data_IF_715622030367
#
_entry.id   IF_715622030367
#
_cell.length_a   1.000
_cell.length_b   1.000
_cell.length_c   1.000
_cell.angle_alpha   90.00
_cell.angle_beta   90.00
_cell.angle_gamma   90.00
#
_symmetry.space_group_name_H-M   'P 1'
#
loop_
_entity.id
_entity.type
_entity.pdbx_description
1 polymer ?
#
# COMPACT_ATOMS: atom_id res chain seq x y z
N UNK A 1 -25.82 -23.99 29.69
CA UNK A 1 -25.10 -24.04 29.00
C UNK A 1 -23.98 -25.10 28.76
N UNK A 2 -24.24 -26.08 27.51
CA UNK A 2 -23.43 -27.68 27.46
C UNK A 2 -21.93 -27.08 27.40
N UNK A 3 -21.18 -28.02 28.73
CA UNK A 3 -19.80 -27.64 28.55
C UNK A 3 -19.41 -28.56 27.36
N UNK A 4 -18.32 -28.00 27.07
CA UNK A 4 -17.37 -28.06 26.33
C UNK A 4 -16.67 -29.70 26.09
N UNK A 5 -16.99 -30.58 25.37
CA UNK A 5 -16.06 -31.32 25.04
C UNK A 5 -15.00 -31.44 24.76
N UNK A 6 -13.77 -31.38 25.86
CA UNK A 6 -12.56 -30.61 25.59
C UNK A 6 -11.42 -31.70 25.61
N UNK A 7 -12.19 -33.76 25.95
CA UNK A 7 -11.54 -34.46 25.28
C UNK A 7 -11.56 -35.29 24.08
N UNK A 8 -12.92 -34.65 23.41
CA UNK A 8 -13.16 -34.89 21.82
C UNK A 8 -12.16 -33.65 21.01
N UNK A 9 -12.27 -32.39 21.59
CA UNK A 9 -11.23 -30.99 21.28
C UNK A 9 -9.53 -31.87 21.36
N UNK A 10 -9.55 -32.43 22.43
CA UNK A 10 -8.09 -32.59 22.39
C UNK A 10 -7.58 -33.97 21.53
N UNK A 11 -8.41 -34.69 21.00
CA UNK A 11 -7.95 -35.89 20.55
C UNK A 11 -8.02 -34.99 19.04
N UNK A 12 -9.03 -34.43 18.17
CA UNK A 12 -9.17 -33.56 16.93
C UNK A 12 -7.66 -32.51 17.02
N UNK A 13 -7.07 -32.28 17.83
CA UNK A 13 -6.02 -31.27 18.01
C UNK A 13 -4.92 -32.08 17.88
N UNK A 14 -4.44 -33.13 18.73
CA UNK A 14 -3.33 -34.05 18.37
C UNK A 14 -3.60 -34.78 16.66
N UNK A 15 -4.46 -35.15 16.75
CA UNK A 15 -4.33 -35.51 15.26
C UNK A 15 -4.06 -34.70 14.04
N UNK A 16 -4.63 -33.36 14.28
CA UNK A 16 -3.86 -32.61 13.43
C UNK A 16 -4.36 -32.37 12.19
N UNK A 17 -5.17 -33.43 11.51
CA UNK A 17 -6.21 -33.40 10.30
C UNK A 17 -6.93 -32.20 10.31
N UNK A 18 -7.87 -31.85 11.32
CA UNK A 18 -8.60 -30.41 10.60
C UNK A 18 -7.82 -29.31 10.98
N UNK A 19 -8.52 -28.02 10.51
CA UNK A 19 -7.94 -26.75 10.88
C UNK A 19 -8.58 -26.50 12.66
N UNK A 20 -7.65 -25.41 13.09
CA UNK A 20 -8.13 -25.17 14.69
C UNK A 20 -9.82 -24.23 14.56
N UNK A 21 -9.64 -23.36 13.25
CA UNK A 21 -11.12 -22.85 12.84
C UNK A 21 -12.51 -24.13 13.08
N UNK A 22 -11.52 -25.37 12.19
CA UNK A 22 -12.87 -26.42 11.77
C UNK A 22 -13.32 -27.42 12.85
N UNK A 23 -12.11 -27.58 14.20
CA UNK A 23 -12.72 -27.77 14.93
C UNK A 23 -13.13 -27.31 16.56
N UNK A 24 -13.11 -25.19 15.90
CA UNK A 24 -13.70 -24.73 16.57
C UNK A 24 -15.18 -24.62 16.37
N UNK A 25 -15.71 -24.62 15.14
CA UNK A 25 -16.64 -24.89 14.40
C UNK A 25 -17.96 -26.22 14.97
N UNK A 26 -17.15 -27.11 14.71
CA UNK A 26 -17.63 -28.46 15.22
C UNK A 26 -18.56 -28.46 16.91
N UNK A 27 -17.18 -28.17 17.45
CA UNK A 27 -17.49 -28.34 19.01
C UNK A 27 -17.79 -26.88 20.05
N UNK A 28 -18.36 -25.76 18.77
CA UNK A 28 -18.70 -24.58 19.69
C UNK A 28 -18.24 -23.82 20.34
N UNK A 29 -16.90 -24.01 20.35
CA UNK A 29 -15.63 -22.98 21.02
C UNK A 29 -14.77 -22.60 20.10
N UNK A 30 -13.95 -21.23 20.80
CA UNK A 30 -13.27 -20.03 19.64
C UNK A 30 -11.69 -20.84 19.42
N UNK A 31 -11.89 -20.67 18.48
CA UNK A 31 -9.87 -21.32 18.25
C UNK A 31 -9.15 -20.43 19.34
N UNK A 32 -9.55 -19.56 19.73
CA UNK A 32 -8.47 -18.66 20.99
C UNK A 32 -8.58 -19.65 21.77
N UNK A 33 -9.74 -19.63 22.41
CA UNK A 33 -9.48 -21.15 23.64
C UNK A 33 -9.53 -22.42 23.13
N UNK A 34 -9.23 -22.96 22.17
CA UNK A 34 -8.46 -23.82 22.07
C UNK A 34 -7.01 -24.19 21.98
N UNK A 35 -6.61 -23.23 21.62
CA UNK A 35 -5.37 -22.68 21.60
C UNK A 35 -4.54 -22.18 23.05
N UNK A 36 -5.61 -21.44 23.83
CA UNK A 36 -5.17 -20.87 25.14
C UNK A 36 -5.27 -22.13 26.46
N UNK A 37 -6.16 -23.60 25.66
CA UNK A 37 -6.31 -24.45 26.19
C UNK A 37 -4.80 -25.65 26.01
N UNK A 38 -4.66 -25.56 24.94
CA UNK A 38 -3.27 -26.66 24.60
C UNK A 38 -2.19 -26.42 24.52
N UNK A 39 -2.18 -24.53 25.34
CA UNK A 39 -1.35 -24.09 25.50
C UNK A 39 -0.95 -24.01 27.47
N UNK A 40 -2.10 -24.27 27.77
CA UNK A 40 -2.17 -24.88 29.36
C UNK A 40 -2.37 -26.12 29.87
N UNK A 41 -2.12 -27.64 29.39
CA UNK A 41 -2.04 -28.78 29.43
C UNK A 41 -1.16 -29.35 28.29
N UNK A 42 -0.12 -28.37 27.51
CA UNK A 42 0.97 -28.90 26.47
C UNK A 42 0.45 -30.00 25.57
N UNK A 43 -0.74 -29.46 24.97
CA UNK A 43 -1.21 -30.76 23.50
C UNK A 43 0.16 -30.31 22.27
N UNK A 44 0.42 -31.51 22.27
CA UNK A 44 1.11 -32.02 21.21
C UNK A 44 0.50 -31.93 19.69
N UNK A 45 0.24 -31.27 18.92
CA UNK A 45 -0.39 -31.24 17.44
C UNK A 45 0.46 -31.95 16.57
N UNK A 46 0.36 -33.01 15.87
CA UNK A 46 0.71 -33.83 14.61
C UNK A 46 0.89 -33.13 13.44
N UNK A 47 1.81 -32.83 12.99
CA UNK A 47 2.07 -32.11 11.22
C UNK A 47 1.08 -32.84 10.89
N UNK A 48 0.06 -32.44 9.99
CA UNK A 48 -0.92 -32.75 9.00
C UNK A 48 -0.37 -31.98 7.75
N UNK A 49 -0.30 -33.03 6.45
CA UNK A 49 -0.03 -32.19 5.51
C UNK A 49 -1.63 -31.95 5.04
N UNK A 50 -1.38 -30.30 5.04
CA UNK A 50 -2.24 -29.58 4.73
C UNK A 50 -3.25 -29.52 3.45
N UNK A 51 -4.04 -30.54 3.29
CA UNK A 51 -5.08 -30.22 2.08
C UNK A 51 -5.34 -28.81 1.96
N UNK A 52 -4.64 -27.77 1.10
CA UNK A 52 -4.64 -26.31 0.44
C UNK A 52 -6.39 -26.51 -0.08
N UNK A 53 -6.88 -26.42 0.35
CA UNK A 53 -8.49 -25.83 -0.59
C UNK A 53 -7.98 -24.32 -0.78
N UNK A 54 -7.71 -24.08 -2.41
CA UNK A 54 -7.33 -22.58 -3.07
C UNK A 54 -8.34 -21.81 -2.51
N UNK A 55 -7.56 -20.70 -1.77
CA UNK A 55 -8.56 -19.39 -1.43
C UNK A 55 -7.53 -18.55 -1.20
N UNK A 56 -6.69 -17.88 -1.47
CA UNK A 56 -5.92 -15.93 -1.12
C UNK A 56 -5.09 -16.40 0.42
N UNK A 57 -4.48 -15.66 -0.14
CA UNK A 57 -3.17 -14.93 0.83
C UNK A 57 -1.90 -16.17 0.95
N UNK A 58 -0.92 -14.76 0.86
CA UNK A 58 0.29 -15.23 2.01
C UNK A 58 1.56 -15.55 1.64
N UNK A 59 2.15 -14.86 0.81
CA UNK A 59 3.97 -15.13 1.12
C UNK A 59 4.20 -15.09 2.09
N UNK A 60 5.26 -15.98 2.64
CA UNK A 60 5.99 -15.92 3.94
C UNK A 60 7.12 -15.80 3.84
N UNK A 61 8.45 -15.04 4.81
CA UNK A 61 9.56 -15.44 5.14
C UNK A 61 9.33 -14.54 6.15
N UNK A 62 9.60 -15.77 7.39
CA UNK A 62 10.66 -16.32 7.97
C UNK A 62 11.48 -15.48 8.94
N UNK A 63 11.33 -15.37 10.09
CA UNK A 63 12.39 -15.47 11.15
C UNK A 63 12.95 -16.78 11.72
N UNK A 64 14.42 -16.64 11.72
CA UNK A 64 15.13 -17.46 12.36
C UNK A 64 16.17 -17.33 13.57
N UNK A 65 15.55 -17.95 14.66
CA UNK A 65 16.63 -17.38 15.62
C UNK A 65 18.08 -17.49 15.38
N UNK A 66 18.89 -16.67 16.01
CA UNK A 66 20.14 -17.07 16.05
C UNK A 66 20.78 -16.26 17.23
N UNK A 67 21.06 -16.42 18.61
CA UNK A 67 21.39 -16.24 19.83
C UNK A 67 23.06 -15.99 18.97
N UNK A 68 23.70 -14.94 19.71
CA UNK A 68 25.01 -14.55 20.57
C UNK A 68 25.22 -13.09 20.66
N UNK A 69 26.03 -12.95 21.82
CA UNK A 69 26.16 -11.95 22.04
C UNK A 69 27.38 -11.44 21.92
N UNK A 70 27.35 -9.66 21.23
CA UNK A 70 28.83 -8.85 21.25
C UNK A 70 28.57 -7.80 21.12
N UNK A 71 29.81 -6.61 20.73
CA UNK A 71 30.15 -6.18 22.13
C UNK A 71 30.14 -4.08 21.47
N UNK A 72 30.55 -3.43 22.80
CA UNK A 72 30.21 -1.77 22.61
C UNK A 72 31.46 -1.44 21.29
N UNK A 73 30.77 -0.37 20.86
CA UNK A 73 31.45 0.81 20.20
C UNK A 73 30.78 1.94 20.33
N UNK A 74 31.77 3.24 20.82
CA UNK A 74 31.55 4.25 21.08
C UNK A 74 30.08 5.64 20.17
N UNK A 75 29.62 5.81 20.67
CA UNK A 75 28.94 6.95 20.22
C UNK A 75 28.51 7.62 20.97
N UNK A 76 29.02 8.84 21.62
CA UNK A 76 28.42 9.56 22.95
C UNK A 76 27.61 10.64 22.58
N UNK A 77 26.15 10.49 23.38
CA UNK A 77 25.66 11.49 23.38
C UNK A 77 25.31 11.27 24.97
N UNK A 78 25.47 12.46 25.81
CA UNK A 78 25.38 12.92 26.70
C UNK A 78 24.39 12.94 27.78
N UNK A 79 23.84 12.25 28.48
CA UNK A 79 22.65 11.56 29.09
C UNK A 79 22.90 13.10 30.17
N UNK A 80 22.19 14.21 30.03
CA UNK A 80 22.07 15.04 31.17
C UNK A 80 21.40 14.91 32.34
N UNK A 81 22.08 14.16 33.49
CA UNK A 81 21.35 14.23 34.72
C UNK A 81 20.90 15.43 35.58
N UNK A 82 19.34 15.97 34.56
CA UNK A 82 19.21 16.94 35.62
C UNK A 82 18.01 16.98 37.20
N UNK A 83 18.16 16.95 38.16
CA UNK A 83 16.96 16.67 39.35
C UNK A 83 15.65 16.61 38.90
N UNK A 84 14.85 16.04 39.59
CA UNK A 84 13.51 16.01 39.50
C UNK A 84 13.22 17.21 40.15
N UNK A 85 12.68 18.49 39.46
CA UNK A 85 11.86 19.40 39.71
C UNK A 85 10.57 18.91 39.86
N UNK A 86 10.19 19.38 40.89
CA UNK A 86 9.18 18.73 41.69
C UNK A 86 7.90 19.80 40.94
N UNK A 87 6.35 19.53 40.43
CA UNK A 87 5.56 19.83 39.73
C UNK A 87 5.09 21.35 40.81
N UNK A 88 4.80 22.74 40.39
CA UNK A 88 3.91 23.43 40.91
C UNK A 88 2.36 22.85 41.73
N UNK A 89 1.65 23.02 42.98
CA UNK A 89 0.71 22.65 43.42
C UNK A 89 -0.36 22.80 42.58
N UNK A 90 -0.29 23.78 41.56
CA UNK A 90 -2.02 24.28 40.43
C UNK A 90 -2.17 23.36 39.75
N UNK A 91 -1.82 21.99 39.18
CA UNK A 91 -1.89 21.39 38.28
C UNK A 91 -2.95 19.75 38.64
N UNK A 92 -3.60 20.18 39.46
CA UNK A 92 -4.99 19.75 39.77
C UNK A 92 -6.21 19.94 38.79
N UNK A 93 -6.72 19.17 37.77
CA UNK A 93 -7.75 19.09 37.11
C UNK A 93 -9.15 19.60 37.87
N UNK A 94 -9.70 20.82 37.49
CA UNK A 94 -11.18 21.00 38.32
C UNK A 94 -11.81 19.71 37.64
N UNK A 95 -12.57 19.41 38.96
CA UNK A 95 -13.56 18.51 38.52
C UNK A 95 -14.91 18.91 38.07
N UNK A 96 -15.05 18.98 36.34
CA UNK A 96 -16.70 19.93 36.14
C UNK A 96 -16.26 20.41 34.81
N UNK A 97 -15.19 20.44 34.23
CA UNK A 97 -15.08 20.94 33.06
C UNK A 97 -15.05 20.21 31.58
N UNK A 98 -15.35 18.91 31.78
CA UNK A 98 -15.39 18.13 30.92
C UNK A 98 -16.25 18.90 29.72
N UNK A 99 -17.35 20.10 29.85
CA UNK A 99 -18.33 20.74 28.61
C UNK A 99 -18.20 21.89 28.36
N UNK A 100 -16.72 22.55 28.75
CA UNK A 100 -16.13 24.13 27.91
C UNK A 100 -15.89 23.50 26.41
N UNK A 101 -15.90 24.69 25.40
CA UNK A 101 -15.19 24.45 24.38
C UNK A 101 -13.84 24.81 24.97
N UNK A 102 -12.70 23.25 23.62
CA UNK A 102 -11.42 24.07 24.21
C UNK A 102 -10.92 25.36 24.22
N UNK A 103 -10.07 25.85 24.71
CA UNK A 103 -9.20 26.90 24.79
C UNK A 103 -8.86 27.93 23.54
N UNK A 104 -8.68 26.94 22.62
CA UNK A 104 -8.23 27.33 21.60
C UNK A 104 -8.52 26.73 20.49
N UNK A 105 -9.79 26.58 19.39
CA UNK A 105 -10.45 26.11 18.78
C UNK A 105 -9.62 26.57 17.18
N UNK A 106 -9.20 25.77 16.17
CA UNK A 106 -8.21 25.69 15.04
C UNK A 106 -9.03 26.97 14.40
N UNK A 107 -8.62 28.30 13.37
CA UNK A 107 -9.62 28.84 13.03
C UNK A 107 -10.49 28.46 11.36
N UNK A 108 -11.94 28.02 11.64
CA UNK A 108 -12.49 27.91 10.21
C UNK A 108 -11.67 28.59 8.87
N UNK A 109 -11.44 27.87 8.18
CA UNK A 109 -10.86 28.36 7.15
C UNK A 109 -9.36 27.84 6.44
N UNK A 110 -8.79 26.97 7.56
CA UNK A 110 -6.91 26.96 7.07
C UNK A 110 -7.20 25.18 6.26
N UNK A 111 -7.89 25.79 4.99
CA UNK A 111 -8.57 23.77 4.21
C UNK A 111 -7.02 24.89 3.01
N UNK A 112 -5.88 25.50 3.06
CA UNK A 112 -4.63 25.59 2.38
C UNK A 112 -4.98 23.76 1.68
N UNK A 113 -5.02 23.45 0.54
CA UNK A 113 -4.71 22.04 0.52
C UNK A 113 -3.51 21.46 0.50
N UNK A 114 -3.68 20.24 1.77
CA UNK A 114 -2.40 19.72 2.16
C UNK A 114 -1.93 18.54 0.67
N UNK A 115 -1.14 19.38 -0.15
CA UNK A 115 -0.66 18.75 -1.14
C UNK A 115 0.36 17.84 -0.87
N UNK A 116 0.51 17.20 0.04
CA UNK A 116 1.41 16.34 0.62
C UNK A 116 0.96 15.58 1.77
N UNK A 117 1.16 14.23 1.87
CA UNK A 117 1.15 13.51 3.21
C UNK A 117 1.62 14.25 4.44
N UNK A 118 1.00 14.16 5.31
CA UNK A 118 1.73 15.70 6.93
C UNK A 118 2.76 14.15 7.36
N UNK A 119 3.25 13.09 6.71
CA UNK A 119 4.17 12.33 7.51
C UNK A 119 5.55 12.07 6.76
N UNK A 120 5.39 12.69 5.08
CA UNK A 120 6.93 13.09 4.30
C UNK A 120 7.60 14.33 4.69
N UNK A 121 6.69 15.56 4.53
CA UNK A 121 7.26 16.40 5.03
C UNK A 121 8.27 16.88 6.38
N UNK A 122 7.50 16.45 7.30
CA UNK A 122 7.79 16.26 8.56
C UNK A 122 8.92 15.28 9.26
N UNK A 123 9.07 14.52 8.79
CA UNK A 123 10.02 13.25 9.48
C UNK A 123 11.25 12.60 8.60
N UNK A 124 10.77 12.59 7.04
CA UNK A 124 11.94 11.34 6.46
C UNK A 124 12.49 11.65 5.78
N UNK A 125 12.24 13.17 4.65
CA UNK A 125 13.07 12.97 3.03
C UNK A 125 12.73 14.75 3.16
N UNK A 126 13.90 15.28 2.13
CA UNK A 126 13.85 16.42 1.91
C UNK A 126 12.93 16.64 0.82
N UNK A 127 12.37 18.07 0.35
CA UNK A 127 11.27 18.44 -0.35
C UNK A 127 12.14 17.98 -2.17
N UNK A 128 13.38 17.86 -2.18
CA UNK A 128 13.85 17.90 -3.31
C UNK A 128 13.67 15.84 -4.11
N UNK A 129 13.98 15.56 -2.61
CA UNK A 129 13.61 13.76 -3.02
C UNK A 129 12.28 13.82 -2.98
N UNK A 130 11.27 14.19 -2.77
CA UNK A 130 9.81 13.97 -2.90
C UNK A 130 9.53 15.02 -4.28
N UNK A 131 10.13 15.78 -4.77
CA UNK A 131 9.45 16.26 -6.10
C UNK A 131 10.10 15.19 -7.25
N UNK A 132 11.48 14.42 -7.02
CA UNK A 132 12.08 13.72 -7.84
C UNK A 132 11.44 12.17 -7.82
N UNK A 133 10.84 11.55 -6.40
CA UNK A 133 9.52 10.45 -6.63
C UNK A 133 8.44 10.97 -7.10
N UNK A 134 8.12 12.23 -7.08
CA UNK A 134 6.82 12.36 -8.07
C UNK A 134 6.79 12.00 -9.53
N UNK A 135 7.94 12.37 -9.83
CA UNK A 135 8.38 12.61 -11.15
C UNK A 135 8.78 11.23 -11.84
N UNK A 136 9.03 10.17 -11.34
CA UNK A 136 9.97 8.93 -11.33
C UNK A 136 7.96 8.38 -11.92
N UNK A 137 8.25 7.76 -13.05
CA UNK A 137 7.38 6.50 -13.31
C UNK A 137 7.80 5.55 -13.81
N UNK A 138 7.04 4.51 -14.21
CA UNK A 138 7.35 2.76 -14.44
C UNK A 138 7.83 2.77 -15.78
N UNK A 139 7.92 3.82 -16.76
CA UNK A 139 8.42 3.69 -17.97
C UNK A 139 9.99 4.29 -18.13
N UNK A 140 9.97 5.07 -16.77
CA UNK A 140 11.40 5.29 -16.59
C UNK A 140 12.70 3.74 -15.81
N UNK A 141 11.77 3.34 -15.24
CA UNK A 141 12.37 2.40 -14.41
C UNK A 141 12.78 1.03 -15.43
N UNK A 142 11.57 0.91 -15.99
CA UNK A 142 11.59 -0.35 -17.51
C UNK A 142 12.80 0.25 -18.64
N UNK A 143 12.93 1.58 -18.94
CA UNK A 143 14.21 2.56 -19.50
C UNK A 143 15.30 1.86 -18.89
N UNK A 144 15.27 2.58 -17.70
CA UNK A 144 16.72 1.71 -16.94
C UNK A 144 17.07 0.36 -17.36
N UNK A 145 15.95 -0.04 -16.94
CA UNK A 145 16.54 -1.64 -17.12
C UNK A 145 16.38 -2.16 -18.12
N UNK A 146 15.76 -1.74 -18.98
CA UNK A 146 16.99 -2.33 -20.78
C UNK A 146 17.95 -1.79 -21.09
N UNK A 147 18.29 -0.80 -20.16
CA UNK A 147 19.53 -0.24 -20.69
C UNK A 147 20.95 -0.93 -19.64
N UNK A 148 20.03 -1.34 -18.68
CA UNK A 148 21.14 -2.11 -17.85
C UNK A 148 21.03 -3.84 -18.21
N UNK A 149 19.97 -4.51 -18.54
CA UNK A 149 20.18 -5.56 -19.78
C UNK A 149 21.60 -5.66 -20.80
N UNK A 150 21.02 -4.52 -21.45
CA UNK A 150 22.04 -4.47 -22.50
C UNK A 150 23.58 -4.21 -22.15
N UNK A 151 23.84 -3.70 -21.25
CA UNK A 151 25.46 -3.43 -20.59
C UNK A 151 25.78 -4.53 -19.79
N UNK A 152 25.03 -5.16 -19.69
CA UNK A 152 25.09 -6.67 -18.73
C UNK A 152 25.97 -7.66 -20.15
N UNK A 153 25.00 -7.52 -21.02
CA UNK A 153 25.27 -8.34 -22.39
C UNK A 153 26.71 -8.13 -22.95
N UNK A 154 26.70 -6.48 -22.94
CA UNK A 154 28.17 -6.38 -23.47
C UNK A 154 29.50 -6.34 -22.58
N UNK A 155 28.62 -6.62 -21.59
CA UNK A 155 30.27 -6.79 -20.39
C UNK A 155 30.41 -8.41 -20.22
N UNK A 156 29.59 -9.02 -20.56
CA UNK A 156 29.38 -10.58 -20.51
C UNK A 156 30.63 -11.13 -21.83
N UNK A 157 29.99 -10.21 -23.11
CA UNK A 157 30.94 -10.39 -23.93
C UNK A 157 32.60 -9.88 -23.99
N UNK A 158 32.72 -9.00 -23.38
CA UNK A 158 34.05 -8.20 -23.17
C UNK A 158 34.85 -9.40 -22.22
N UNK A 159 34.24 -10.21 -21.24
CA UNK A 159 34.72 -11.01 -20.10
C UNK A 159 34.68 -12.24 -20.76
N UNK A 160 34.36 -12.90 -21.87
CA UNK A 160 34.45 -14.06 -22.86
C UNK A 160 35.31 -13.61 -23.51
N UNK A 161 35.76 -12.43 -24.40
CA UNK A 161 36.75 -12.67 -24.91
C UNK A 161 38.51 -12.34 -24.40
N UNK A 162 38.27 -11.68 -22.72
CA UNK A 162 39.28 -12.32 -21.90
C UNK A 162 39.76 -13.05 -21.40
N UNK A 163 38.58 -14.04 -21.62
CA UNK A 163 39.04 -14.97 -21.48
C UNK A 163 39.70 -16.13 -21.95
N UNK A 164 39.21 -16.14 -23.50
CA UNK A 164 39.77 -16.80 -24.68
C UNK A 164 41.85 -16.16 -24.48
N UNK A 165 42.11 -15.08 -24.12
CA UNK A 165 43.19 -14.68 -23.50
C UNK A 165 44.03 -14.77 -22.25
N UNK A 166 43.04 -15.39 -21.16
CA UNK A 166 43.53 -15.22 -19.68
C UNK A 166 44.49 -16.29 -19.60
N UNK A 167 45.80 -16.44 -19.08
CA UNK A 167 46.61 -17.76 -19.05
C UNK A 167 46.55 -18.22 -17.66
N UNK A 168 45.77 -17.47 -16.37
CA UNK A 168 46.02 -17.50 -15.11
C UNK A 168 45.08 -18.66 -14.76
N UNK A 169 44.85 -19.40 -14.07
CA UNK A 169 43.67 -20.47 -13.69
C UNK A 169 43.12 -19.59 -12.83
N UNK A 170 43.63 -18.41 -11.51
CA UNK A 170 42.86 -17.70 -10.72
C UNK A 170 41.80 -16.44 -11.79
N UNK A 171 42.42 -15.63 -12.75
CA UNK A 171 41.90 -14.68 -13.52
C UNK A 171 41.22 -15.24 -14.33
N UNK A 172 40.72 -16.51 -14.72
CA UNK A 172 39.81 -17.37 -15.10
C UNK A 172 38.63 -17.07 -14.55
N UNK A 173 38.74 -17.62 -13.32
CA UNK A 173 37.76 -18.16 -12.26
C UNK A 173 37.02 -16.66 -11.87
N UNK A 174 37.51 -15.87 -11.84
CA UNK A 174 37.13 -14.12 -11.49
C UNK A 174 36.00 -13.61 -12.88
N UNK A 175 36.31 -13.83 -13.90
CA UNK A 175 36.06 -13.74 -15.05
C UNK A 175 34.57 -14.67 -15.58
N UNK A 176 34.60 -15.87 -14.97
CA UNK A 176 33.77 -16.95 -14.98
C UNK A 176 32.93 -16.49 -14.01
N UNK A 177 33.01 -16.11 -12.82
CA UNK A 177 32.31 -15.77 -11.71
C UNK A 177 31.35 -14.40 -12.34
N UNK A 178 32.13 -13.34 -12.50
CA UNK A 178 31.59 -11.99 -12.76
C UNK A 178 30.47 -12.25 -14.25
N UNK A 179 30.66 -13.52 -14.97
CA UNK A 179 30.35 -13.80 -16.25
C UNK A 179 28.31 -14.68 -15.90
N UNK A 180 28.80 -15.28 -14.87
CA UNK A 180 27.82 -15.95 -13.98
C UNK A 180 26.57 -14.92 -13.49
N UNK A 181 27.31 -13.72 -12.51
CA UNK A 181 26.78 -12.90 -11.79
C UNK A 181 25.98 -12.09 -12.87
N UNK A 182 26.50 -11.30 -13.99
CA UNK A 182 25.88 -10.82 -14.94
C UNK A 182 24.60 -11.41 -15.65
N UNK A 183 25.07 -12.62 -15.91
CA UNK A 183 23.50 -13.73 -16.63
C UNK A 183 22.45 -13.53 -15.36
N UNK A 184 22.73 -13.97 -14.25
CA UNK A 184 21.54 -13.97 -12.90
C UNK A 184 21.17 -12.75 -12.69
N UNK A 185 22.18 -11.27 -13.22
CA UNK A 185 21.17 -9.98 -13.52
C UNK A 185 20.08 -9.70 -14.43
N UNK A 186 20.69 -10.25 -15.53
CA UNK A 186 19.99 -10.26 -16.70
C UNK A 186 18.72 -10.87 -16.46
N UNK A 187 18.80 -11.99 -15.95
CA UNK A 187 17.74 -13.06 -15.98
C UNK A 187 16.78 -12.19 -14.73
N UNK A 188 17.13 -11.60 -13.92
CA UNK A 188 16.28 -10.74 -12.73
C UNK A 188 16.03 -9.76 -13.33
N UNK A 189 16.74 -8.84 -14.17
CA UNK A 189 15.88 -7.76 -15.21
C UNK A 189 14.88 -7.91 -16.29
N UNK A 190 15.15 -8.70 -16.67
CA UNK A 190 14.21 -9.75 -17.83
C UNK A 190 12.85 -9.83 -17.48
N UNK A 191 12.61 -10.79 -16.21
CA UNK A 191 11.68 -10.90 -14.79
C UNK A 191 11.05 -9.61 -14.80
N UNK A 192 11.81 -8.66 -14.49
CA UNK A 192 11.20 -7.24 -13.70
C UNK A 192 10.71 -6.21 -15.44
N UNK A 193 11.29 -6.70 -16.27
CA UNK A 193 10.89 -6.49 -17.34
C UNK A 193 9.45 -6.34 -18.04
N UNK A 194 9.36 -8.00 -17.82
CA UNK A 194 7.95 -8.47 -18.25
C UNK A 194 7.33 -8.13 -17.16
N UNK A 195 7.29 -8.22 -15.90
CA UNK A 195 6.28 -7.55 -14.95
C UNK A 195 6.12 -6.31 -15.00
N UNK A 196 6.73 -5.71 -15.29
CA UNK A 196 6.39 -3.86 -15.15
C UNK A 196 6.00 -3.55 -17.17
N UNK A 197 6.12 -4.31 -17.97
CA UNK A 197 5.29 -4.31 -19.45
C UNK A 197 4.01 -4.72 -19.13
N UNK A 198 3.49 -5.84 -18.03
CA UNK A 198 2.23 -6.28 -17.98
C UNK A 198 1.96 -5.45 -16.81
N UNK A 199 2.44 -4.78 -16.34
CA UNK A 199 1.64 -3.59 -15.10
C UNK A 199 1.22 -2.36 -16.53
N UNK A 200 2.26 -2.00 -17.08
CA UNK A 200 1.95 -0.74 -18.01
C UNK A 200 0.81 -1.16 -18.83
N UNK A 201 0.83 -2.12 -19.33
CA UNK A 201 -0.81 -2.62 -20.29
C UNK A 201 -1.80 -2.64 -19.70
N UNK A 202 -1.94 -3.05 -18.01
CA UNK A 202 -2.91 -3.37 -17.21
C UNK A 202 -3.73 -1.82 -16.87
N UNK A 203 -2.51 -0.90 -16.65
CA UNK A 203 -2.74 0.57 -16.23
C UNK A 203 -3.59 0.88 -17.52
N UNK A 204 -2.69 0.94 -18.80
CA UNK A 204 -3.43 1.44 -20.09
C UNK A 204 -5.02 1.17 -20.14
N UNK A 205 -5.29 0.08 -19.77
CA UNK A 205 -7.06 -0.83 -20.00
C UNK A 205 -7.87 -0.23 -19.51
N UNK A 206 -6.82 -0.14 -17.50
CA UNK A 206 -7.88 0.68 -16.54
C UNK A 206 -8.25 2.32 -16.94
N UNK A 207 -7.31 2.95 -17.50
CA UNK A 207 -7.91 4.39 -18.02
C UNK A 207 -8.76 4.32 -19.27
N UNK A 208 -8.56 3.49 -19.98
CA UNK A 208 -9.50 3.61 -21.20
C UNK A 208 -10.96 3.23 -20.56
N UNK A 209 -10.92 2.41 -20.16
CA UNK A 209 -12.47 1.56 -19.10
C UNK A 209 -12.87 2.98 -18.22
N UNK A 210 -12.19 3.33 -17.73
CA UNK A 210 -12.18 4.67 -16.58
C UNK A 210 -13.09 5.69 -17.90
N UNK A 211 -12.63 6.19 -18.68
CA UNK A 211 -12.78 7.46 -19.87
C UNK A 211 -13.78 7.03 -20.40
N UNK A 212 -14.30 5.35 -21.06
CA UNK A 212 -15.58 5.29 -21.11
C UNK A 212 -16.14 5.58 -20.45
N UNK A 213 -16.34 5.38 -19.24
CA UNK A 213 -17.26 5.09 -17.93
C UNK A 213 -17.57 6.69 -17.80
N UNK A 214 -16.53 7.45 -17.72
CA UNK A 214 -17.16 8.73 -18.08
C UNK A 214 -17.57 9.24 -18.88
N UNK A 215 -17.56 9.05 -20.01
CA UNK A 215 -18.35 9.85 -21.71
C UNK A 215 -19.78 8.75 -21.05
N UNK A 216 -19.78 7.36 -20.90
CA UNK A 216 -21.04 6.77 -20.61
C UNK A 216 -21.74 7.73 -19.50
N UNK A 217 -21.43 8.02 -18.26
CA UNK A 217 -21.67 8.82 -17.37
C UNK A 217 -22.53 10.35 -18.02
N UNK A 218 -21.53 11.37 -18.71
CA UNK A 218 -22.35 11.91 -19.44
C UNK A 218 -23.35 12.42 -20.32
N UNK A 219 -23.20 11.02 -20.73
CA UNK A 219 -24.14 10.94 -21.34
C UNK A 219 -25.60 10.92 -21.20
N UNK A 220 -25.28 9.84 -20.24
CA UNK A 220 -26.58 9.38 -19.20
C UNK A 220 -26.75 10.74 -18.70
N UNK A 221 -26.13 11.67 -18.08
CA UNK A 221 -26.33 13.27 -18.05
C UNK A 221 -26.95 14.05 -18.38
N UNK A 222 -26.68 14.13 -19.69
CA UNK A 222 -27.16 14.81 -20.93
C UNK A 222 -28.69 14.12 -21.53
N UNK A 223 -29.15 12.92 -21.28
CA UNK A 223 -30.18 12.83 -21.57
C UNK A 223 -31.17 12.89 -20.49
N UNK A 224 -30.85 12.48 -19.15
CA UNK A 224 -31.61 13.15 -18.31
C UNK A 224 -31.94 14.66 -18.21
N UNK A 225 -31.10 15.46 -18.58
CA UNK A 225 -31.39 16.80 -18.95
C UNK A 225 -32.42 17.57 -20.16
N UNK A 226 -32.17 16.34 -21.09
CA UNK A 226 -33.23 16.85 -22.20
C UNK A 226 -34.31 16.19 -21.47
N UNK A 227 -34.50 14.75 -21.32
CA UNK A 227 -35.90 14.89 -20.63
C UNK A 227 -36.51 15.44 -19.50
N UNK A 228 -35.50 16.42 -18.60
CA UNK A 228 -36.23 17.44 -17.91
C UNK A 228 -36.75 18.44 -18.68
N UNK A 229 -36.08 18.78 -19.79
CA UNK A 229 -36.45 20.03 -20.39
C UNK A 229 -37.85 19.64 -21.40
N UNK A 230 -38.17 18.59 -21.60
CA UNK A 230 -38.95 17.97 -22.59
C UNK A 230 -40.46 17.77 -21.33
N UNK A 231 -39.90 17.42 -20.54
CA UNK A 231 -41.09 17.68 -19.18
C UNK A 231 -41.74 18.63 -18.82
N UNK A 232 -40.83 19.80 -18.86
CA UNK A 232 -41.32 20.99 -18.77
C UNK A 232 -40.70 21.15 -17.45
N UNK A 233 -40.15 20.82 -16.23
CA UNK A 233 -39.46 20.88 -15.47
C UNK A 233 -38.49 21.77 -15.33
N UNK A 234 -38.19 23.39 -15.44
CA UNK A 234 -37.53 24.19 -15.42
C UNK A 234 -36.99 24.37 -14.07
N UNK A 235 -36.02 23.54 -13.62
CA UNK A 235 -35.38 24.10 -11.68
C UNK A 235 -34.74 24.81 -11.96
N UNK A 236 -34.27 25.67 -13.01
CA UNK A 236 -33.59 26.84 -13.12
C UNK A 236 -32.03 26.35 -12.95
N UNK A 237 -31.64 25.14 -12.93
CA UNK A 237 -30.16 24.55 -12.64
C UNK A 237 -29.47 24.04 -13.68
N UNK A 238 -30.28 24.21 -15.01
CA UNK A 238 -29.59 23.72 -15.99
C UNK A 238 -28.51 24.84 -16.06
N UNK A 239 -27.65 24.48 -16.74
CA UNK A 239 -26.49 25.40 -17.67
C UNK A 239 -26.95 25.92 -18.27
N UNK A 240 -27.21 27.14 -17.99
CA UNK A 240 -28.07 28.08 -19.10
C UNK A 240 -27.06 28.51 -20.31
N UNK A 241 -27.32 28.04 -21.62
CA UNK A 241 -27.12 27.92 -22.90
C UNK A 241 -27.16 29.62 -23.42
N UNK A 242 -26.15 29.96 -23.96
CA UNK A 242 -26.23 31.35 -24.45
C UNK A 242 -27.33 31.45 -25.29
N UNK A 243 -28.21 31.01 -26.23
CA UNK A 243 -29.08 30.84 -26.24
C UNK A 243 -30.54 31.03 -25.11
N UNK A 244 -30.55 30.82 -23.88
CA UNK A 244 -31.60 31.20 -22.91
C UNK A 244 -31.12 32.70 -22.83
N UNK A 245 -29.75 33.17 -22.57
CA UNK A 245 -29.36 34.09 -22.05
C UNK A 245 -29.86 35.27 -23.25
N UNK A 246 -29.69 35.19 -24.78
CA UNK A 246 -31.15 35.72 -25.77
C UNK A 246 -32.21 35.67 -25.49
N UNK A 247 -32.80 34.88 -25.26
CA UNK A 247 -34.58 34.65 -25.16
C UNK A 247 -34.99 35.39 -24.55
N UNK A 248 -33.85 35.74 -22.96
CA UNK A 248 -34.17 36.95 -21.72
C UNK A 248 -34.13 38.34 -22.15
N UNK A 249 -33.01 38.27 -22.88
CA UNK A 249 -33.21 39.88 -23.26
C UNK A 249 -33.94 40.38 -24.65
N UNK A 250 -34.66 39.19 -25.38
CA UNK A 250 -35.57 39.30 -26.46
C UNK A 250 -36.69 39.82 -25.82
N UNK A 251 -37.00 39.08 -24.21
CA UNK A 251 -38.45 39.03 -23.68
C UNK A 251 -38.32 40.28 -22.42
N UNK A 252 -37.35 40.60 -21.86
CA UNK A 252 -37.45 42.38 -21.67
C UNK A 252 -37.07 43.38 -22.83
N UNK A 253 -36.91 43.56 -23.98
CA UNK A 253 -36.90 43.98 -24.92
C UNK A 253 -38.39 44.65 -24.84
N UNK A 254 -39.40 43.09 -25.23
CA UNK A 254 -40.68 43.57 -25.61
C UNK A 254 -41.65 43.83 -24.33
N UNK A 255 -41.40 43.87 -23.69
CA UNK A 255 -41.68 44.35 -22.23
C UNK A 255 -41.40 45.88 -21.30
N UNK A 256 -41.64 46.31 -22.77
CA UNK A 256 -41.44 48.34 -22.80
C UNK A 256 -42.88 48.83 -22.60
N UNK A 257 -43.31 49.85 -21.71
CA UNK A 257 -44.88 50.09 -20.77
C UNK A 257 -45.74 50.54 -22.10
N UNK A 258 -46.89 50.23 -21.60
CA UNK A 258 -48.04 50.65 -22.27
C UNK A 258 -49.11 50.46 -21.12
#
# INVERSE_FOLDING_TARGET
MAKPDWEAIESAYRAGVLSLRDIGDKYGVTEGAIRKRAKKFDWVRKASTQVRKNGTQSGTQKSKVRTSEKPASAGRTQKSTQPKAEPPPDTKPIRGVRTDPPTNPFQPGNQQALKHGGYARRLLLKDEVIEDAKALTLEDELFRLRANNLVAAENIGRWLTKLEDAEGDQERKVLMENISAAEKAMMRNTVRIESIVGTLATVGKIFADTDYRKAATDKVSLEADRLRRDAGIDDGNGERDLNDFYSDIQTDAESGPA
#
